data_IF_615872809044
#
_entry.id   IF_615872809044
#
_cell.length_a   1.000
_cell.length_b   1.000
_cell.length_c   1.000
_cell.angle_alpha   90.00
_cell.angle_beta   90.00
_cell.angle_gamma   90.00
#
_symmetry.space_group_name_H-M   'P 1'
#
loop_
_entity.id
_entity.type
_entity.pdbx_description
1 polymer ?
#
# COMPACT_ATOMS: atom_id res chain seq x y z
N UNK A 1 8.51 11.04 7.13
CA UNK A 1 9.29 10.53 6.37
C UNK A 1 10.03 9.56 7.03
N UNK A 2 10.87 9.21 7.87
CA UNK A 2 11.10 7.85 8.13
C UNK A 2 10.44 7.26 8.57
N UNK A 3 9.04 7.64 9.46
CA UNK A 3 7.96 6.91 9.68
C UNK A 3 7.07 6.15 9.21
N UNK A 4 6.97 6.89 8.06
CA UNK A 4 5.62 6.82 7.41
C UNK A 4 6.07 5.83 6.28
N UNK A 5 7.44 5.42 5.44
CA UNK A 5 8.10 4.48 5.30
C UNK A 5 8.00 3.27 6.06
N UNK A 6 8.07 3.67 6.89
CA UNK A 6 8.47 1.90 7.86
C UNK A 6 7.09 1.48 8.01
N UNK A 7 5.87 2.56 7.85
CA UNK A 7 4.65 1.74 8.21
C UNK A 7 4.20 1.01 7.30
N UNK A 8 4.41 1.97 6.17
CA UNK A 8 3.66 1.52 5.12
C UNK A 8 3.91 0.27 4.44
N UNK A 9 5.39 0.42 4.30
CA UNK A 9 6.64 -0.98 4.59
C UNK A 9 6.08 -2.23 5.20
N UNK A 10 6.17 -1.99 6.70
CA UNK A 10 5.74 -3.08 7.52
C UNK A 10 3.92 -3.85 7.18
N UNK A 11 3.00 -2.87 6.79
CA UNK A 11 1.81 -3.13 6.45
C UNK A 11 2.00 -3.98 5.65
N UNK A 12 2.53 -3.70 4.15
CA UNK A 12 2.66 -4.59 2.97
C UNK A 12 3.44 -5.99 3.66
N UNK A 13 4.72 -5.83 4.17
CA UNK A 13 5.52 -7.28 4.69
C UNK A 13 4.75 -8.04 5.28
N UNK A 14 4.40 -7.42 6.74
CA UNK A 14 3.83 -8.32 7.61
C UNK A 14 1.93 -8.62 7.37
N UNK A 15 1.87 -7.53 6.76
CA UNK A 15 0.12 -8.15 5.83
C UNK A 15 0.61 -9.48 4.68
N UNK A 16 1.29 -8.92 4.04
CA UNK A 16 1.73 -10.57 3.39
C UNK A 16 1.69 -11.91 4.06
N UNK A 17 2.79 -11.74 5.12
CA UNK A 17 3.31 -12.72 5.51
C UNK A 17 2.59 -13.21 7.19
N UNK A 18 1.91 -12.44 8.07
CA UNK A 18 1.32 -12.79 9.50
C UNK A 18 -0.26 -12.71 8.92
N UNK A 19 -0.27 -11.69 8.30
CA UNK A 19 -2.17 -11.93 7.93
C UNK A 19 -2.63 -13.44 6.50
N UNK A 20 -1.43 -13.26 5.76
CA UNK A 20 -1.26 -14.30 4.25
C UNK A 20 -2.66 -13.33 3.77
N UNK A 21 -2.30 -12.22 3.81
CA UNK A 21 -3.09 -11.32 2.93
C UNK A 21 -2.88 -11.26 1.28
N UNK A 22 -3.95 -11.29 0.28
CA UNK A 22 -3.51 -10.47 -1.18
C UNK A 22 -3.04 -9.74 -1.36
N UNK A 23 -1.77 -9.45 -2.64
CA UNK A 23 -1.46 -8.32 -2.71
C UNK A 23 -2.52 -7.05 -3.29
N UNK A 24 -3.42 -7.29 -3.70
CA UNK A 24 -4.59 -6.77 -4.19
C UNK A 24 -5.20 -6.24 -2.77
N UNK A 25 -5.49 -7.11 -1.89
CA UNK A 25 -6.37 -6.80 -0.59
C UNK A 25 -5.78 -5.40 0.06
N UNK A 26 -4.31 -5.77 0.10
CA UNK A 26 -3.17 -5.37 1.08
C UNK A 26 -3.32 -3.36 0.23
N UNK A 27 -3.04 -3.36 -1.40
CA UNK A 27 -2.64 -2.51 -1.99
C UNK A 27 -4.42 -1.33 -1.85
N UNK A 28 -5.37 -2.34 -2.53
CA UNK A 28 -6.73 -1.73 -2.69
C UNK A 28 -7.31 -0.98 -0.98
N UNK A 29 -7.16 -1.98 0.10
CA UNK A 29 -7.31 -1.64 1.62
C UNK A 29 -6.65 -0.34 1.54
N UNK A 30 -5.42 -0.11 1.80
CA UNK A 30 -4.64 1.02 1.87
C UNK A 30 -4.82 2.13 1.09
N UNK A 31 -5.60 1.83 -0.33
CA UNK A 31 -6.04 3.47 -0.88
C UNK A 31 -7.33 3.66 -0.70
N UNK A 32 -7.84 2.73 -0.52
CA UNK A 32 -9.15 3.33 0.58
C UNK A 32 -9.28 4.03 1.20
N UNK A 33 -8.27 3.33 2.57
CA UNK A 33 -7.99 3.98 3.72
C UNK A 33 -7.18 5.43 3.24
N UNK A 34 -6.85 5.83 2.49
CA UNK A 34 -6.29 7.07 2.07
C UNK A 34 -7.14 7.75 1.19
N UNK A 35 -8.34 7.33 0.60
CA UNK A 35 -9.81 8.48 -0.13
C UNK A 35 -10.14 8.62 1.58
N UNK A 36 -10.54 7.89 2.35
CA UNK A 36 -10.99 8.45 3.50
C UNK A 36 -10.31 9.46 4.01
N UNK A 37 -9.18 9.51 4.22
CA UNK A 37 -8.32 10.51 5.32
C UNK A 37 -8.19 11.59 4.59
N UNK A 38 -7.81 11.33 2.55
CA UNK A 38 -7.62 12.72 2.46
C UNK A 38 -9.60 13.61 1.89
N UNK A 39 -10.00 12.94 1.68
CA UNK A 39 -11.53 13.42 1.80
C UNK A 39 -11.43 14.26 0.32
N UNK A 40 -10.66 13.50 -0.46
CA UNK A 40 -10.27 14.18 -2.04
C UNK A 40 -10.71 13.19 -3.17
N UNK A 41 -11.74 13.46 -3.58
CA UNK A 41 -12.33 12.01 -4.91
C UNK A 41 -11.60 12.37 -5.82
N UNK A 42 -11.24 13.15 -6.63
CA UNK A 42 -10.39 13.74 -7.48
C UNK A 42 -9.02 13.43 -7.75
N UNK A 43 -8.43 13.77 -6.34
CA UNK A 43 -6.97 12.95 -6.10
C UNK A 43 -7.08 11.21 -5.63
N UNK A 44 -8.04 10.53 -5.50
CA UNK A 44 -8.13 9.22 -5.04
C UNK A 44 -8.34 8.39 -6.49
N UNK A 45 -8.93 9.38 -7.61
CA UNK A 45 -9.26 8.77 -8.67
C UNK A 45 -7.82 8.78 -9.28
N UNK A 46 -7.76 10.02 -9.75
CA UNK A 46 -6.39 10.00 -10.44
C UNK A 46 -5.10 8.79 -9.63
N UNK A 47 -4.76 9.09 -8.58
CA UNK A 47 -3.53 7.92 -7.84
C UNK A 47 -4.56 6.15 -8.70
N UNK A 48 -6.01 5.84 -8.60
CA UNK A 48 -6.26 4.62 -9.17
C UNK A 48 -5.92 5.26 -10.70
N UNK A 49 -6.16 5.83 -11.73
CA UNK A 49 -6.07 5.56 -13.13
C UNK A 49 -4.41 5.76 -13.12
N UNK A 50 -3.44 6.00 -12.10
CA UNK A 50 -1.90 5.79 -12.15
C UNK A 50 -1.77 4.78 -11.71
N UNK A 51 -2.43 4.03 -11.52
CA UNK A 51 -2.14 2.59 -10.68
C UNK A 51 -1.67 2.86 -9.43
N UNK A 52 -1.70 3.60 -8.96
CA UNK A 52 -1.37 3.90 -7.07
C UNK A 52 -2.60 2.93 -6.39
N UNK A 53 -3.49 2.42 -7.25
CA UNK A 53 -4.61 1.48 -6.55
C UNK A 53 -5.69 2.81 -5.50
N UNK A 54 -5.62 3.96 -5.67
CA UNK A 54 -5.61 4.99 -4.67
C UNK A 54 -5.00 5.87 -3.74
N UNK A 55 -4.12 5.08 -3.43
CA UNK A 55 -2.86 5.78 -2.73
C UNK A 55 -1.92 6.66 -3.10
N UNK A 56 -1.35 7.41 -2.74
CA UNK A 56 -0.26 8.28 -2.71
C UNK A 56 0.51 7.23 -3.58
N UNK A 57 1.38 7.65 -4.36
CA UNK A 57 2.68 7.27 -5.61
C UNK A 57 3.67 6.59 -4.19
N UNK A 58 3.77 7.22 -3.06
CA UNK A 58 5.09 7.45 -2.16
C UNK A 58 4.62 6.02 -1.26
N UNK A 59 3.16 6.03 -0.90
CA UNK A 59 2.90 4.95 -0.21
C UNK A 59 2.50 3.97 -0.39
N UNK A 60 1.76 3.42 -1.44
CA UNK A 60 1.89 2.85 -2.81
C UNK A 60 2.49 1.49 -2.80
N UNK A 61 4.32 2.55 -3.19
CA UNK A 61 5.41 1.95 -3.89
C UNK A 61 6.01 1.19 -2.09
N UNK A 62 5.59 1.77 -1.45
CA UNK A 62 6.50 1.08 0.23
C UNK A 62 5.96 0.22 0.30
N UNK A 63 4.47 -0.05 0.17
CA UNK A 63 3.88 -1.44 0.55
C UNK A 63 4.25 -2.07 -0.24
N UNK A 64 4.48 -2.15 -1.54
CA UNK A 64 4.97 -2.91 -2.63
C UNK A 64 6.25 -3.57 -2.56
N UNK A 65 6.99 -2.63 -1.69
CA UNK A 65 8.45 -2.83 -1.74
C UNK A 65 8.07 -3.91 -0.52
N UNK A 66 7.59 -4.02 0.37
CA UNK A 66 7.51 -4.63 2.07
C UNK A 66 6.61 -5.91 1.23
N UNK A 67 5.20 -5.88 0.75
CA UNK A 67 5.02 -6.95 -0.43
C UNK A 67 6.33 -8.19 -1.00
N UNK A 68 6.72 -7.55 -1.70
CA UNK A 68 8.04 -8.05 -2.18
C UNK A 68 9.05 -8.66 -1.75
N UNK A 69 9.95 -7.58 -0.73
CA UNK A 69 10.37 -8.05 0.38
C UNK A 69 10.08 -9.34 0.59
N UNK A 70 9.10 -9.66 1.39
CA UNK A 70 8.28 -10.95 2.03
C UNK A 70 8.69 -11.79 1.04
N UNK A 71 8.27 -11.77 -0.10
CA UNK A 71 8.24 -12.42 -1.07
C UNK A 71 9.18 -13.22 -1.53
N UNK A 72 10.54 -12.84 -1.45
CA UNK A 72 11.35 -13.05 -1.44
C UNK A 72 12.44 -13.82 -0.64
N UNK A 73 11.89 -13.42 0.73
CA UNK A 73 12.77 -14.02 2.11
C UNK A 73 12.07 -15.15 2.61
N UNK A 74 10.67 -15.45 1.49
CA UNK A 74 9.81 -16.79 1.55
C UNK A 74 9.85 -17.65 0.16
N UNK A 75 10.81 -17.36 -0.80
CA UNK A 75 10.55 -18.22 -1.76
C UNK A 75 10.85 -19.45 -1.80
#
# INVERSE_FOLDING_TARGET
>A
MKSDYLGNYLFGYVGKGYLESSDAYLKVGAGVAQGWSDKNPLKYLENIINGNYGDNPGDAKMIQDGINDYKESYK
#
